data_IF_633014059964
#
_entry.id   IF_633014059964
#
_cell.length_a   1.000
_cell.length_b   1.000
_cell.length_c   1.000
_cell.angle_alpha   90.00
_cell.angle_beta   90.00
_cell.angle_gamma   90.00
#
_symmetry.space_group_name_H-M   'P 1'
#
loop_
_entity.id
_entity.type
_entity.pdbx_description
1 polymer ?
#
# COMPACT_ATOMS: atom_id res chain seq x y z
N UNK A 1 -20.11 25.24 24.48
CA UNK A 1 -19.23 23.66 25.06
C UNK A 1 -17.64 24.25 24.62
N UNK A 2 -17.09 24.54 24.87
CA UNK A 2 -15.64 24.66 24.50
C UNK A 2 -14.61 23.36 24.65
N UNK A 3 -14.21 22.76 23.56
CA UNK A 3 -13.77 21.82 22.98
C UNK A 3 -11.87 22.47 23.27
N UNK A 4 -11.88 21.93 24.44
CA UNK A 4 -10.11 22.00 24.95
C UNK A 4 -8.78 21.34 24.09
N UNK A 5 -8.45 22.33 23.25
CA UNK A 5 -7.42 21.76 22.69
C UNK A 5 -6.09 20.78 23.72
N UNK A 6 -5.64 19.70 23.60
CA UNK A 6 -4.70 18.88 24.41
C UNK A 6 -3.21 19.86 24.27
N UNK A 7 -3.06 19.88 25.28
CA UNK A 7 -1.43 20.97 25.43
C UNK A 7 -0.46 19.45 24.99
N UNK A 8 0.86 20.46 24.46
CA UNK A 8 2.46 19.89 23.90
C UNK A 8 2.68 18.68 24.76
N UNK A 9 2.01 18.96 25.98
CA UNK A 9 2.85 17.91 27.39
C UNK A 9 2.54 16.33 26.38
N UNK A 10 1.04 16.24 25.51
CA UNK A 10 0.28 15.04 25.84
C UNK A 10 1.58 13.93 24.43
N UNK A 11 2.58 14.87 23.62
CA UNK A 11 3.08 14.25 22.73
C UNK A 11 4.13 13.53 23.33
N UNK A 12 4.72 14.36 24.39
CA UNK A 12 6.40 13.46 25.35
C UNK A 12 5.92 12.28 25.90
N UNK A 13 4.54 12.00 26.02
CA UNK A 13 4.50 10.63 27.00
C UNK A 13 4.67 9.31 25.91
N UNK A 14 4.31 9.35 24.49
CA UNK A 14 4.57 8.72 23.31
C UNK A 14 5.42 8.22 23.35
N UNK A 15 7.12 8.82 23.48
CA UNK A 15 7.97 7.82 23.54
C UNK A 15 8.36 6.92 25.05
N UNK A 16 6.93 6.00 25.19
CA UNK A 16 7.52 4.55 25.45
C UNK A 16 8.34 3.88 25.14
N UNK A 17 9.55 3.61 25.84
CA UNK A 17 10.51 2.91 25.97
C UNK A 17 10.68 1.35 24.95
N UNK A 18 11.10 2.47 23.65
CA UNK A 18 11.41 1.59 22.43
C UNK A 18 12.65 1.01 23.33
N UNK A 19 12.89 -0.75 23.59
CA UNK A 19 14.54 -0.84 24.02
C UNK A 19 15.08 -0.49 22.88
N UNK A 20 16.05 -0.15 23.47
CA UNK A 20 17.16 0.85 22.54
C UNK A 20 18.16 -0.37 21.68
N UNK A 21 17.58 -0.55 20.53
CA UNK A 21 17.84 -1.69 19.77
C UNK A 21 19.52 -1.85 19.63
N UNK A 22 19.99 -0.65 19.23
CA UNK A 22 21.25 -0.57 19.26
C UNK A 22 22.29 -1.21 20.56
N UNK A 23 21.69 -1.70 21.58
CA UNK A 23 22.14 -2.12 22.90
C UNK A 23 22.43 -3.84 22.82
N UNK A 24 21.02 -4.00 21.89
CA UNK A 24 21.15 -5.46 21.79
C UNK A 24 22.48 -6.03 21.15
N UNK A 25 22.68 -7.66 21.39
CA UNK A 25 23.50 -8.28 20.45
C UNK A 25 22.26 -9.02 19.51
N UNK A 26 23.30 -9.79 18.53
CA UNK A 26 22.36 -10.39 17.06
C UNK A 26 21.70 -11.43 17.48
N UNK A 27 21.82 -12.22 18.48
CA UNK A 27 20.67 -12.98 19.42
C UNK A 27 19.58 -12.77 19.56
N UNK A 28 19.80 -11.51 20.69
CA UNK A 28 18.79 -10.63 21.40
C UNK A 28 17.65 -9.79 20.30
N UNK A 29 18.25 -9.41 18.94
CA UNK A 29 17.62 -8.82 18.09
C UNK A 29 16.79 -10.01 16.61
N UNK A 30 17.33 -11.41 16.43
CA UNK A 30 16.18 -12.35 16.40
C UNK A 30 15.30 -12.65 17.36
N UNK A 31 15.50 -12.96 18.53
CA UNK A 31 14.75 -13.58 19.53
C UNK A 31 13.68 -12.06 19.79
N UNK A 32 14.01 -10.88 20.09
CA UNK A 32 12.93 -9.88 19.07
C UNK A 32 12.39 -9.92 18.42
N UNK A 33 12.85 -9.71 17.42
CA UNK A 33 12.50 -9.91 15.91
C UNK A 33 11.10 -11.42 15.91
N UNK A 34 10.95 -12.66 16.42
CA UNK A 34 10.45 -13.56 16.62
C UNK A 34 9.32 -13.14 17.51
N UNK A 35 9.81 -12.70 18.17
CA UNK A 35 8.14 -12.51 20.13
C UNK A 35 7.28 -11.14 18.61
N UNK A 36 8.22 -10.31 18.69
CA UNK A 36 7.02 -9.45 17.25
C UNK A 36 5.98 -10.24 16.26
N UNK A 37 6.45 -11.02 15.58
CA UNK A 37 5.76 -11.87 14.68
C UNK A 37 4.88 -12.54 15.21
N UNK A 38 5.60 -13.00 16.31
CA UNK A 38 4.19 -14.37 16.92
C UNK A 38 3.18 -12.97 17.68
N UNK A 39 3.28 -12.47 18.35
CA UNK A 39 2.01 -10.51 18.84
C UNK A 39 1.43 -10.54 17.51
N UNK A 40 2.33 -10.38 16.48
CA UNK A 40 1.54 -9.46 15.15
C UNK A 40 0.52 -10.95 14.79
N UNK A 41 1.18 -12.13 15.16
CA UNK A 41 0.09 -12.75 14.06
C UNK A 41 -0.95 -12.95 15.26
N UNK A 42 -0.80 -13.44 16.76
CA UNK A 42 -1.84 -13.56 17.33
C UNK A 42 -3.25 -12.34 17.30
N UNK A 43 -2.25 -11.11 17.00
CA UNK A 43 -3.52 -10.14 16.41
C UNK A 43 -4.42 -9.68 15.16
N UNK A 44 -3.59 -10.90 14.40
CA UNK A 44 -4.16 -11.29 13.09
C UNK A 44 -3.12 -10.13 12.24
N UNK A 45 -2.22 -9.09 12.49
CA UNK A 45 -1.87 -7.95 11.59
C UNK A 45 -0.31 -8.98 10.55
N UNK A 46 -1.02 -8.59 9.36
CA UNK A 46 0.36 -9.14 8.84
C UNK A 46 1.00 -8.05 8.57
N UNK A 47 2.47 -8.08 7.88
CA UNK A 47 4.20 -7.20 7.84
C UNK A 47 3.53 -7.60 6.32
N UNK A 48 2.98 -8.43 5.27
CA UNK A 48 3.10 -8.29 3.89
C UNK A 48 2.73 -7.02 3.76
N UNK A 49 3.70 -6.34 2.59
CA UNK A 49 3.83 -4.87 1.80
C UNK A 49 2.59 -4.89 1.28
N UNK A 50 2.11 -5.97 0.71
CA UNK A 50 1.08 -5.98 -0.32
C UNK A 50 -0.30 -5.71 1.04
N UNK A 51 -0.30 -6.26 1.99
CA UNK A 51 -1.80 -6.08 2.73
C UNK A 51 -1.55 -5.22 3.56
N UNK A 52 -0.35 -4.24 3.59
CA UNK A 52 -0.29 -3.54 4.81
C UNK A 52 -0.62 -1.68 4.38
N UNK A 53 0.12 -2.03 2.30
CA UNK A 53 -0.37 -0.88 1.26
C UNK A 53 -1.73 -0.54 1.48
N UNK A 54 -2.62 -2.26 0.69
CA UNK A 54 -4.21 -2.23 0.89
C UNK A 54 -4.82 -1.47 2.24
N UNK A 55 -4.56 -1.62 3.22
CA UNK A 55 -5.09 -1.11 4.29
C UNK A 55 -4.72 0.37 3.92
N UNK A 56 -3.55 0.48 3.90
CA UNK A 56 -3.30 2.12 3.79
C UNK A 56 -3.70 2.89 2.95
N UNK A 57 -3.83 2.46 1.67
CA UNK A 57 -4.92 3.00 0.80
C UNK A 57 -5.90 2.96 0.93
N UNK A 58 -7.02 2.16 0.88
CA UNK A 58 -7.95 2.12 1.77
C UNK A 58 -8.58 3.28 2.77
N UNK A 59 -7.87 3.32 3.89
CA UNK A 59 -7.46 3.94 4.63
C UNK A 59 -7.83 5.82 4.16
N UNK A 60 -6.54 5.68 3.43
CA UNK A 60 -6.16 7.06 2.90
C UNK A 60 -7.52 7.74 2.02
N UNK A 61 -8.05 7.13 0.93
CA UNK A 61 -9.27 7.35 0.49
C UNK A 61 -10.13 7.70 1.04
N UNK A 62 -10.53 6.62 2.05
CA UNK A 62 -11.84 6.66 2.78
C UNK A 62 -11.38 8.40 3.71
N UNK A 63 -10.36 8.71 4.36
CA UNK A 63 -10.13 10.16 4.89
C UNK A 63 -9.87 11.28 4.24
N UNK A 64 -9.92 11.39 2.79
CA UNK A 64 -9.96 12.51 1.83
C UNK A 64 -10.92 12.73 1.32
N UNK A 65 -11.47 13.79 1.33
CA UNK A 65 -12.84 14.53 0.91
C UNK A 65 -12.51 14.67 -0.78
N UNK A 66 -12.80 14.40 -1.79
CA UNK A 66 -12.96 14.54 -3.20
C UNK A 66 -12.49 12.81 -3.52
N UNK A 67 -12.00 11.89 -2.71
CA UNK A 67 -11.71 11.06 -2.94
C UNK A 67 -13.22 9.76 -2.93
N UNK A 68 -13.05 8.48 -3.91
CA UNK A 68 -14.41 7.98 -3.38
C UNK A 68 -14.17 7.02 -2.24
N UNK A 69 -15.01 6.67 -1.18
CA UNK A 69 -14.92 6.19 -0.01
C UNK A 69 -14.48 4.47 -0.85
N UNK A 70 -13.98 3.73 -0.02
CA UNK A 70 -13.55 2.35 -0.90
C UNK A 70 -13.51 1.07 0.44
N UNK A 71 -14.48 0.32 -0.46
CA UNK A 71 -14.46 -0.84 0.84
C UNK A 71 -13.40 -2.00 0.77
N UNK A 72 -12.83 -2.86 1.44
CA UNK A 72 -12.20 -4.03 1.31
C UNK A 72 -13.20 -5.09 0.32
N UNK A 73 -12.50 -5.42 -0.82
CA UNK A 73 -12.65 -6.36 -1.47
C UNK A 73 -13.30 -7.92 -0.47
N UNK A 74 -14.63 -8.67 -1.30
CA UNK A 74 -14.29 -9.92 -0.31
C UNK A 74 -13.02 -10.85 -0.63
N UNK A 75 -12.59 -12.12 0.60
CA UNK A 75 -11.86 -12.40 0.15
C UNK A 75 -11.98 -13.46 -0.84
N UNK A 76 -10.40 -13.69 -1.58
CA UNK A 76 -11.00 -14.31 -3.09
C UNK A 76 -11.42 -14.06 -4.22
N UNK A 77 -11.58 -12.60 -4.33
CA UNK A 77 -11.69 -11.63 -5.70
C UNK A 77 -10.49 -11.65 -6.05
N UNK A 78 -10.27 -11.79 -7.55
CA UNK A 78 -9.76 -12.30 -8.49
C UNK A 78 -8.91 -10.85 -8.83
N UNK A 79 -8.36 -10.10 -8.68
CA UNK A 79 -7.54 -8.72 -8.72
C UNK A 79 -8.09 -7.72 -8.74
N UNK A 80 -9.17 -7.94 -7.32
CA UNK A 80 -9.75 -6.79 -6.72
C UNK A 80 -9.56 -6.99 -5.86
N UNK A 81 -9.09 -5.62 -4.91
CA UNK A 81 -8.47 -5.62 -3.23
C UNK A 81 -9.75 -4.57 -2.88
N UNK A 82 -9.98 -3.88 -3.54
CA UNK A 82 -11.04 -3.05 -3.25
C UNK A 82 -12.23 -2.54 -4.30
N UNK A 83 -13.66 -1.69 -4.02
CA UNK A 83 -14.64 -1.58 -4.31
C UNK A 83 -15.24 0.17 -4.23
N UNK A 84 -15.57 0.72 -5.14
CA UNK A 84 -16.44 2.02 -4.39
C UNK A 84 -18.12 1.85 -4.15
N UNK A 85 -18.08 2.84 -4.03
CA UNK A 85 -20.08 2.82 -3.91
C UNK A 85 -20.47 2.83 -4.89
N UNK A 86 -19.95 3.36 -5.79
CA UNK A 86 -20.31 3.40 -7.20
C UNK A 86 -20.33 2.04 -8.27
N UNK A 87 -19.61 1.00 -7.31
CA UNK A 87 -18.89 -0.48 -7.61
C UNK A 87 -18.07 -0.67 -8.51
N UNK A 88 -17.13 0.85 -8.91
CA UNK A 88 -16.27 0.60 -9.40
C UNK A 88 -14.58 -0.26 -8.43
N UNK A 89 -14.02 -1.31 -9.50
CA UNK A 89 -13.24 -1.93 -8.86
C UNK A 89 -11.88 -1.53 -9.01
N UNK A 90 -11.21 -1.74 -7.74
CA UNK A 90 -9.49 -1.13 -7.56
C UNK A 90 -8.84 -2.54 -7.50
N UNK A 91 -7.76 -2.67 -8.23
CA UNK A 91 -6.21 -3.34 -8.09
C UNK A 91 -5.43 -2.64 -7.30
N UNK A 92 -4.77 -2.84 -6.48
CA UNK A 92 -4.00 -2.24 -5.39
C UNK A 92 -2.68 -3.09 -5.22
N UNK A 93 -1.56 -2.09 -5.87
CA UNK A 93 -0.16 -3.02 -5.90
C UNK A 93 0.92 -1.78 -5.11
N UNK A 94 1.91 -2.83 -3.87
CA UNK A 94 2.44 -1.82 -3.29
C UNK A 94 3.70 -2.12 -3.27
N UNK A 95 4.94 -1.44 -3.08
CA UNK A 95 6.15 -1.09 -3.56
C UNK A 95 6.68 -0.29 -2.51
N UNK A 96 7.92 -1.36 -2.30
CA UNK A 96 8.84 -0.13 -1.47
C UNK A 96 10.02 0.05 -2.71
N UNK A 97 11.18 -0.74 -2.91
CA UNK A 97 12.60 -0.50 -3.63
C UNK A 97 12.34 -1.10 -5.32
N UNK A 98 11.15 -2.15 -5.36
CA UNK A 98 10.79 -2.60 -6.74
C UNK A 98 10.96 -2.05 -7.88
N UNK A 99 11.28 -2.85 -8.68
CA UNK A 99 11.29 -2.07 -10.26
C UNK A 99 10.04 -2.53 -10.94
N UNK A 100 8.75 -3.19 -10.83
CA UNK A 100 7.83 -3.44 -10.83
C UNK A 100 7.28 -4.19 -9.97
N UNK A 101 5.64 -3.70 -10.31
CA UNK A 101 4.28 -4.25 -9.44
C UNK A 101 4.50 -5.80 -9.17
N UNK A 102 3.45 -6.30 -8.44
CA UNK A 102 3.21 -7.68 -8.21
C UNK A 102 2.25 -7.70 -9.48
N UNK A 103 1.76 -9.28 -10.09
CA UNK A 103 1.31 -9.82 -11.09
C UNK A 103 -0.64 -9.15 -11.09
N UNK A 104 -1.05 -9.21 -12.17
CA UNK A 104 -2.04 -8.87 -12.50
C UNK A 104 -2.53 -10.35 -13.12
N UNK A 105 -3.23 -11.24 -12.77
CA UNK A 105 -3.54 -12.21 -13.67
C UNK A 105 -4.81 -12.10 -14.50
N UNK A 106 -4.36 -12.50 -15.88
CA UNK A 106 -5.61 -12.29 -16.80
C UNK A 106 -6.43 -13.21 -16.81
N UNK A 107 -7.56 -13.28 -17.44
CA UNK A 107 -9.16 -13.88 -17.46
C UNK A 107 -8.31 -15.00 -18.21
N UNK A 108 -9.33 -16.04 -18.16
CA UNK A 108 -8.26 -17.32 -18.40
C UNK A 108 -9.04 -17.35 -20.15
N UNK A 109 -10.27 -17.34 -20.51
CA UNK A 109 -10.51 -17.08 -21.36
C UNK A 109 -10.96 -15.85 -22.46
N UNK A 110 -10.45 -14.57 -21.65
CA UNK A 110 -10.17 -13.43 -22.53
C UNK A 110 -9.19 -12.31 -22.18
N UNK A 111 -8.04 -12.51 -22.35
CA UNK A 111 -6.97 -11.71 -21.74
C UNK A 111 -6.83 -10.41 -21.84
N UNK A 112 -7.66 -9.79 -22.63
CA UNK A 112 -8.04 -8.54 -22.42
C UNK A 112 -9.04 -7.88 -21.67
N UNK A 113 -10.09 -8.38 -21.37
CA UNK A 113 -10.96 -8.72 -20.52
C UNK A 113 -10.84 -7.73 -19.35
N UNK A 114 -11.63 -6.31 -19.56
CA UNK A 114 -11.49 -5.44 -18.51
C UNK A 114 -11.45 -6.08 -16.32
N UNK A 115 -10.16 -5.87 -15.85
CA UNK A 115 -10.54 -6.83 -14.67
C UNK A 115 -10.80 -6.01 -13.43
N UNK A 116 -10.40 -4.16 -13.61
CA UNK A 116 -10.54 -3.41 -12.61
C UNK A 116 -11.17 -2.25 -13.73
N UNK A 117 -11.23 -1.14 -12.91
CA UNK A 117 -11.29 0.23 -13.15
C UNK A 117 -10.39 1.01 -13.18
N UNK A 118 -9.68 0.81 -11.72
CA UNK A 118 -8.52 1.82 -11.86
C UNK A 118 -7.33 0.85 -11.41
N UNK A 119 -5.93 0.74 -11.69
CA UNK A 119 -5.16 0.27 -10.79
C UNK A 119 -4.47 1.31 -9.93
N UNK A 120 -4.33 1.02 -8.73
CA UNK A 120 -3.61 1.48 -7.56
C UNK A 120 -2.39 1.32 -7.36
N UNK A 121 -0.99 1.96 -7.30
CA UNK A 121 0.24 1.61 -7.06
C UNK A 121 0.31 2.61 -6.07
N UNK A 122 0.82 1.78 -4.70
CA UNK A 122 1.39 2.87 -3.82
C UNK A 122 2.58 2.72 -3.31
N UNK A 123 3.64 3.44 -3.21
CA UNK A 123 4.90 3.69 -2.98
C UNK A 123 4.65 3.29 -1.67
N UNK A 124 5.49 2.89 -0.61
CA UNK A 124 5.78 2.96 1.25
C UNK A 124 7.03 3.25 1.03
N UNK A 125 7.86 4.30 2.32
CA UNK A 125 8.99 4.00 2.70
C UNK A 125 9.41 2.60 3.44
N UNK A 126 10.66 2.59 4.52
CA UNK A 126 11.43 1.20 4.93
C UNK A 126 10.14 1.06 6.18
N UNK A 127 9.81 2.39 6.63
CA UNK A 127 8.88 2.49 7.72
C UNK A 127 7.23 2.25 7.76
N UNK A 128 6.91 1.76 6.62
CA UNK A 128 5.60 1.28 6.35
C UNK A 128 4.64 2.40 5.74
N UNK A 129 5.43 3.69 6.08
CA UNK A 129 4.37 4.87 5.37
C UNK A 129 4.00 5.11 4.24
N UNK A 130 3.21 5.59 3.96
CA UNK A 130 2.66 6.32 2.63
C UNK A 130 3.81 6.95 2.43
N UNK A 131 4.17 6.80 1.27
CA UNK A 131 5.24 7.89 0.47
C UNK A 131 4.52 8.10 -1.02
N UNK A 132 3.94 7.69 -1.76
CA UNK A 132 3.02 8.09 -3.36
C UNK A 132 2.11 6.99 -3.40
N UNK A 133 0.91 7.81 -3.75
CA UNK A 133 0.04 7.00 -4.33
C UNK A 133 -0.63 7.39 -6.02
N UNK A 134 -0.35 6.37 -7.06
CA UNK A 134 -0.40 6.35 -8.37
C UNK A 134 -1.73 5.73 -8.89
N UNK A 135 -2.92 6.55 -9.73
CA UNK A 135 -3.51 6.26 -10.12
C UNK A 135 -3.83 5.97 -11.55
N UNK A 136 -4.02 4.54 -12.03
CA UNK A 136 -4.33 4.32 -13.40
C UNK A 136 -5.80 3.91 -13.80
N UNK A 137 -6.12 4.64 -15.04
CA UNK A 137 -7.69 4.06 -15.18
C UNK A 137 -7.25 2.71 -16.25
N UNK A 138 -7.82 1.59 -16.14
CA UNK A 138 -7.84 0.29 -17.22
C UNK A 138 -7.18 0.42 -18.38
N UNK A 139 -7.98 1.56 -19.45
CA UNK A 139 -6.37 1.72 -20.46
C UNK A 139 -5.46 2.19 -20.12
N UNK A 140 -5.21 3.34 -19.35
CA UNK A 140 -3.83 3.37 -19.46
C UNK A 140 -2.66 2.28 -19.12
N UNK A 141 -3.32 1.36 -17.95
CA UNK A 141 -3.00 0.10 -17.61
C UNK A 141 -2.41 -0.77 -18.26
N UNK A 142 -3.69 -0.65 -19.69
CA UNK A 142 -3.40 -2.00 -20.74
C UNK A 142 -1.89 -1.29 -21.59
N UNK A 143 -1.88 0.13 -21.94
CA UNK A 143 -0.78 1.00 -22.64
C UNK A 143 0.58 0.84 -22.23
N UNK A 144 0.25 0.18 -20.62
CA UNK A 144 2.09 0.21 -20.26
C UNK A 144 2.14 -1.24 -19.72
N UNK A 145 1.27 -1.97 -19.30
CA UNK A 145 1.58 -3.73 -18.55
C UNK A 145 2.64 -4.07 -19.80
N UNK A 146 3.37 -4.61 -18.97
CA UNK A 146 4.20 -5.70 -19.62
C UNK A 146 4.22 -7.29 -18.74
N UNK A 147 4.39 -8.13 -19.90
CA UNK A 147 3.80 -9.67 -19.91
C UNK A 147 5.18 -10.55 -18.81
N UNK A 148 4.78 -10.57 -17.63
CA UNK A 148 5.95 -11.64 -17.33
C UNK A 148 5.57 -13.64 -17.70
N UNK A 149 6.58 -13.87 -18.30
CA UNK A 149 6.74 -15.04 -18.72
C UNK A 149 6.32 -16.07 -17.69
N UNK A 150 6.92 -15.96 -16.29
CA UNK A 150 7.54 -17.11 -15.91
C UNK A 150 6.07 -17.11 -14.55
N UNK A 151 5.49 -15.93 -14.71
CA UNK A 151 4.20 -15.89 -14.00
C UNK A 151 3.33 -16.22 -15.08
N UNK A 152 2.98 -15.86 -15.72
CA UNK A 152 1.50 -16.08 -16.89
C UNK A 152 1.03 -14.52 -16.54
N UNK A 153 1.32 -13.40 -16.22
CA UNK A 153 0.50 -12.53 -15.27
C UNK A 153 1.18 -11.46 -15.90
N UNK A 154 0.31 -9.75 -16.23
CA UNK A 154 0.89 -8.86 -16.17
C UNK A 154 1.29 -7.98 -15.06
N UNK A 155 2.05 -7.28 -15.28
CA UNK A 155 2.90 -6.46 -14.06
C UNK A 155 3.13 -4.86 -14.89
N UNK A 156 2.84 -3.67 -13.62
CA UNK A 156 3.09 -2.56 -14.40
C UNK A 156 4.90 -2.36 -13.94
N UNK A 157 5.73 -1.84 -15.29
CA UNK A 157 6.80 -1.30 -14.75
C UNK A 157 7.28 -0.27 -13.83
N UNK A 158 7.52 0.23 -12.87
CA UNK A 158 7.45 1.00 -12.17
C UNK A 158 9.30 2.22 -12.73
N UNK A 159 8.83 2.46 -13.85
CA UNK A 159 9.96 3.55 -14.42
C UNK A 159 9.77 4.54 -13.97
N UNK A 160 10.31 5.95 -14.16
CA UNK A 160 9.97 7.24 -13.74
C UNK A 160 8.80 7.38 -15.13
N UNK A 161 9.11 7.38 -16.32
CA UNK A 161 7.96 7.74 -17.26
C UNK A 161 6.78 7.12 -17.50
N UNK A 162 6.44 6.12 -16.62
CA UNK A 162 5.23 5.40 -16.22
C UNK A 162 4.57 5.78 -15.33
N UNK A 163 5.58 6.12 -14.34
CA UNK A 163 4.79 6.61 -13.14
C UNK A 163 4.63 8.21 -13.74
N UNK A 164 4.99 9.14 -14.11
CA UNK A 164 4.75 10.24 -14.95
C UNK A 164 3.35 10.17 -15.31
N UNK A 165 2.97 9.09 -15.77
CA UNK A 165 1.58 8.79 -17.00
C UNK A 165 0.17 8.46 -15.75
N UNK A 166 0.70 8.70 -14.60
CA UNK A 166 -0.31 8.35 -13.53
C UNK A 166 -1.06 9.60 -12.99
N UNK A 167 -2.03 9.50 -12.75
CA UNK A 167 -2.92 10.37 -11.91
C UNK A 167 -2.36 10.25 -10.49
N UNK A 168 -1.74 11.54 -10.04
CA UNK A 168 -0.74 11.23 -8.78
C UNK A 168 -1.69 11.70 -7.78
N UNK A 169 -2.61 10.85 -6.84
CA UNK A 169 -3.26 10.94 -5.75
C UNK A 169 -2.48 11.56 -4.60
N UNK A 170 -1.74 11.08 -3.92
CA UNK A 170 -0.43 11.41 -3.19
C UNK A 170 0.76 11.48 -3.13
N UNK A 171 1.69 12.68 -2.82
CA UNK A 171 2.80 12.65 -2.68
C UNK A 171 3.42 13.18 -1.53
N UNK A 172 4.17 12.48 -0.77
CA UNK A 172 4.93 12.56 0.57
C UNK A 172 5.60 13.98 0.13
N UNK A 173 6.00 15.16 0.13
CA UNK A 173 7.42 15.77 0.42
C UNK A 173 8.05 15.53 1.01
N UNK A 174 9.29 15.46 0.58
CA UNK A 174 10.60 14.90 1.42
C UNK A 174 10.23 16.29 2.55
N UNK A 175 10.32 15.36 3.83
CA UNK A 175 10.84 16.49 4.88
C UNK A 175 11.59 17.11 4.85
N UNK A 176 12.50 18.23 4.56
CA UNK A 176 13.43 18.76 4.76
C UNK A 176 13.33 18.67 6.16
N UNK A 177 14.33 18.12 6.79
CA UNK A 177 15.27 17.46 7.87
C UNK A 177 16.56 17.89 7.35
N UNK A 178 17.11 18.67 8.10
CA UNK A 178 18.09 19.19 7.79
C UNK A 178 19.58 17.89 8.92
#
# INVERSE_FOLDING_TARGET
MAIKFRSSSDREMNRGSFADLRKLNNDELVILRANIETELNRRGISFKVGEVGEKLVISFFNSKPGLPNLLQAPVGAKNVDALSRDGERYSIKTFMKAKKTGTVYPDEKDRDKQLFEYLVVAKLDTNYRLFAIYRYPWGDFVRIRAWDRRMNAWYLPLSKKNLDMAELIFNKEPSHED
#
